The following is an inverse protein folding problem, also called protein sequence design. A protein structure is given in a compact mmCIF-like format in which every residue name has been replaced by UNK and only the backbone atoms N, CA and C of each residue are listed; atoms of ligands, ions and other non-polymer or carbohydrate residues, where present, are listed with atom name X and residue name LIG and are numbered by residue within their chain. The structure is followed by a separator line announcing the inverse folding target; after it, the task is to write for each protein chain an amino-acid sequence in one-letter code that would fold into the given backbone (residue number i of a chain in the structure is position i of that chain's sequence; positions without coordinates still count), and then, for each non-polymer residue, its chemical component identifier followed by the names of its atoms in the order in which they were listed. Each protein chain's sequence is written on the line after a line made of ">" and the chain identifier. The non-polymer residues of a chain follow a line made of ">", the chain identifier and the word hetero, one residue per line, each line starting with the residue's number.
data_IF_669810960196
#
_entry.id   IF_669810960196
#
_cell.length_a   1.000
_cell.length_b   1.000
_cell.length_c   1.000
_cell.angle_alpha   90.00
_cell.angle_beta   90.00
_cell.angle_gamma   90.00
#
_symmetry.space_group_name_H-M   'P 1'
#
loop_
_entity.id
_entity.type
_entity.pdbx_description
1 polymer ?
#
# COMPACT_ATOMS: atom_id res chain seq x y z
N UNK A 1 13.97 3.76 -27.60
CA UNK A 1 14.31 3.10 -26.31
C UNK A 1 15.33 3.94 -25.69
N UNK A 2 15.94 5.01 -25.99
CA UNK A 2 16.74 6.00 -25.04
C UNK A 2 15.75 6.63 -24.44
N UNK A 3 14.79 7.47 -24.39
CA UNK A 3 13.85 8.04 -24.39
C UNK A 3 13.36 8.11 -22.45
N UNK A 4 13.15 6.51 -22.72
CA UNK A 4 12.55 6.06 -20.89
C UNK A 4 13.60 6.22 -20.07
N UNK A 5 14.74 5.98 -20.12
CA UNK A 5 16.31 5.62 -19.20
C UNK A 5 16.21 6.91 -18.90
N UNK A 6 16.17 8.19 -19.33
CA UNK A 6 16.38 9.51 -19.15
C UNK A 6 15.85 9.88 -18.32
N UNK A 7 14.67 9.74 -18.02
CA UNK A 7 13.20 10.12 -17.02
C UNK A 7 13.52 9.31 -16.05
N UNK A 8 13.76 8.22 -16.13
CA UNK A 8 14.04 6.97 -14.53
C UNK A 8 15.28 7.54 -13.85
N UNK A 9 16.43 8.19 -14.81
CA UNK A 9 17.45 8.78 -13.89
C UNK A 9 16.74 10.02 -13.01
N UNK A 10 16.31 11.01 -13.84
CA UNK A 10 15.51 12.42 -13.38
C UNK A 10 14.50 11.77 -11.74
N UNK A 11 13.66 10.87 -12.00
CA UNK A 11 13.07 10.54 -10.63
C UNK A 11 13.63 9.95 -10.16
N UNK A 12 14.99 8.69 -9.83
CA UNK A 12 15.83 8.36 -9.25
C UNK A 12 16.36 9.87 -8.38
N UNK A 13 17.29 10.46 -9.54
CA UNK A 13 17.39 12.03 -8.52
C UNK A 13 16.81 12.81 -7.51
N UNK A 14 15.61 12.69 -8.32
CA UNK A 14 14.57 13.29 -7.47
C UNK A 14 13.84 13.02 -6.14
N UNK A 15 13.97 11.83 -5.86
CA UNK A 15 14.14 10.98 -5.18
C UNK A 15 15.10 10.56 -4.50
N UNK A 16 16.30 11.20 -4.78
CA UNK A 16 17.48 10.56 -4.08
C UNK A 16 17.34 12.28 -3.04
N UNK A 17 17.44 13.52 -4.40
CA UNK A 17 17.40 14.58 -3.58
C UNK A 17 16.17 14.85 -2.34
N UNK A 18 14.75 14.31 -2.47
CA UNK A 18 13.97 14.34 -1.58
C UNK A 18 14.64 13.40 -0.42
N UNK A 19 14.96 12.05 -0.37
CA UNK A 19 15.35 11.95 0.65
C UNK A 19 16.88 12.36 1.55
N UNK A 20 17.33 12.79 0.74
CA UNK A 20 18.31 13.69 1.44
C UNK A 20 18.08 14.81 2.10
N UNK A 21 17.06 15.69 1.62
CA UNK A 21 16.08 17.09 2.52
C UNK A 21 15.59 16.86 3.11
N UNK A 22 14.83 15.26 3.31
CA UNK A 22 14.65 14.60 5.09
C UNK A 22 15.41 14.90 5.98
N UNK A 23 16.86 14.92 5.75
CA UNK A 23 17.83 14.53 6.43
C UNK A 23 17.57 15.99 8.17
N UNK A 24 16.60 16.17 8.38
CA UNK A 24 16.40 16.36 9.24
C UNK A 24 16.43 15.57 10.79
N UNK A 25 16.94 16.23 11.84
CA UNK A 25 17.60 15.32 12.80
C UNK A 25 16.54 14.07 12.99
N UNK A 26 15.99 12.90 12.71
CA UNK A 26 16.33 11.85 13.21
C UNK A 26 16.18 11.59 14.46
N UNK A 27 15.63 12.26 15.48
CA UNK A 27 15.55 10.96 16.88
C UNK A 27 14.84 9.66 16.13
N UNK A 28 15.91 8.62 17.05
CA UNK A 28 15.58 7.62 17.09
C UNK A 28 14.33 6.79 17.18
N UNK A 29 13.40 7.72 18.28
CA UNK A 29 11.57 7.54 18.24
C UNK A 29 10.70 7.73 17.69
N UNK A 30 11.57 8.05 16.08
CA UNK A 30 10.12 8.73 15.19
C UNK A 30 9.95 8.31 13.80
N UNK A 31 10.37 6.96 14.03
CA UNK A 31 9.96 5.74 13.01
C UNK A 31 9.99 4.60 13.84
N UNK A 32 8.47 3.62 12.86
CA UNK A 32 8.70 2.29 13.49
C UNK A 32 8.07 1.63 11.84
N UNK A 33 8.67 0.26 12.33
CA UNK A 33 8.40 -1.07 11.23
C UNK A 33 7.15 -1.52 11.10
N UNK A 34 6.82 -1.37 10.47
CA UNK A 34 5.24 -3.09 10.71
C UNK A 34 4.73 -4.06 9.40
N UNK A 35 4.38 -4.74 10.38
CA UNK A 35 4.33 -5.70 8.96
C UNK A 35 2.12 -6.45 9.71
N UNK A 36 1.90 -6.43 8.28
CA UNK A 36 0.42 -7.30 9.14
C UNK A 36 0.44 -8.48 8.58
N UNK A 37 -0.45 -9.21 9.87
CA UNK A 37 -0.38 -10.78 9.82
C UNK A 37 -1.23 -11.16 9.24
N UNK A 38 -2.21 -10.37 8.59
CA UNK A 38 -3.70 -10.84 7.80
C UNK A 38 -2.43 -11.19 6.31
N UNK A 39 -2.19 -10.03 5.99
CA UNK A 39 -1.34 -10.08 4.97
C UNK A 39 -0.43 -11.51 4.48
N UNK A 40 0.31 -11.80 5.55
CA UNK A 40 1.29 -12.98 5.68
C UNK A 40 0.25 -14.61 5.79
N UNK A 41 -0.92 -14.28 6.65
CA UNK A 41 -2.11 -15.39 6.33
C UNK A 41 -2.72 -16.03 5.14
N UNK A 42 -2.57 -14.67 3.95
CA UNK A 42 -3.06 -14.84 2.45
C UNK A 42 -2.18 -14.50 1.83
N UNK A 43 -0.99 -15.33 1.85
CA UNK A 43 0.70 -14.97 1.13
C UNK A 43 0.74 -14.07 0.62
N UNK A 44 0.90 -12.83 1.24
CA UNK A 44 1.08 -11.57 0.42
C UNK A 44 1.79 -10.98 1.79
N UNK A 45 3.16 -10.76 1.44
CA UNK A 45 3.78 -10.11 2.33
C UNK A 45 4.04 -8.63 2.15
N UNK A 46 3.97 -8.29 2.92
CA UNK A 46 4.29 -6.92 2.96
C UNK A 46 5.06 -6.13 4.15
N UNK A 47 5.05 -4.82 4.24
CA UNK A 47 5.82 -4.36 5.25
C UNK A 47 5.47 -2.66 5.24
N UNK A 48 5.21 -1.72 6.56
CA UNK A 48 4.55 -0.50 6.76
C UNK A 48 6.12 0.14 7.44
N UNK A 49 5.89 1.20 7.15
CA UNK A 49 6.76 2.38 7.97
C UNK A 49 5.99 3.62 7.82
N UNK A 50 6.30 3.96 9.69
CA UNK A 50 5.22 5.18 10.10
C UNK A 50 6.60 6.14 10.18
N UNK A 51 5.94 6.99 9.88
CA UNK A 51 7.06 8.07 10.27
C UNK A 51 6.20 9.34 11.51
N UNK A 52 6.31 9.89 12.30
CA UNK A 52 6.00 10.82 13.29
C UNK A 52 6.46 12.04 12.83
N UNK A 53 5.62 12.69 12.40
CA UNK A 53 5.29 13.94 11.64
C UNK A 53 5.01 14.99 13.26
N UNK A 54 4.83 14.68 14.15
CA UNK A 54 4.39 16.00 15.25
C UNK A 54 3.87 15.33 16.76
N UNK A 55 3.10 15.90 17.49
CA UNK A 55 2.65 15.28 18.72
C UNK A 55 1.82 14.70 18.73
N UNK A 56 0.41 14.81 17.62
CA UNK A 56 -0.26 13.97 17.47
C UNK A 56 -0.38 13.55 15.94
N UNK A 57 0.43 13.51 15.09
CA UNK A 57 0.23 13.21 13.68
C UNK A 57 1.42 12.31 13.13
N UNK A 58 1.20 11.21 12.04
CA UNK A 58 2.19 10.25 12.19
C UNK A 58 1.56 10.06 10.40
N UNK A 59 2.90 9.41 9.53
CA UNK A 59 2.52 9.01 7.84
C UNK A 59 2.78 7.59 8.23
N UNK A 60 1.56 7.03 7.91
CA UNK A 60 2.24 5.80 7.62
C UNK A 60 2.35 5.33 5.83
N UNK A 61 2.79 4.32 5.54
CA UNK A 61 3.14 4.03 4.30
C UNK A 61 3.69 2.65 4.28
N UNK A 62 2.55 1.75 3.25
CA UNK A 62 2.69 0.17 3.41
C UNK A 62 2.61 -0.28 2.05
N UNK A 63 3.53 -1.15 1.62
CA UNK A 63 3.71 -1.86 0.39
C UNK A 63 3.52 -3.31 0.98
N UNK A 64 2.73 -4.21 -0.17
CA UNK A 64 2.60 -5.34 -0.31
C UNK A 64 2.20 -5.46 -1.68
N UNK A 65 2.89 -6.95 -1.70
CA UNK A 65 2.79 -8.22 -3.16
C UNK A 65 2.30 -9.34 -2.55
N UNK A 66 1.31 -10.08 -3.38
CA UNK A 66 1.24 -11.73 -3.87
C UNK A 66 1.59 -11.48 -4.82
N UNK A 67 3.18 -13.01 -5.10
CA UNK A 67 3.50 -13.08 -6.26
C UNK A 67 3.04 -14.59 -6.66
N UNK A 68 1.67 -15.10 -6.12
CA UNK A 68 1.34 -16.47 -6.47
C UNK A 68 0.96 -16.50 -7.84
N UNK A 69 1.17 -17.22 -8.87
CA UNK A 69 1.60 -17.78 -10.04
C UNK A 69 1.34 -19.27 -10.15
N UNK A 70 0.12 -20.00 -11.32
CA UNK A 70 0.37 -21.08 -10.89
C UNK A 70 -0.42 -21.56 -12.24
N UNK A 71 -0.22 -22.49 -13.16
CA UNK A 71 -0.71 -22.86 -14.30
C UNK A 71 -2.39 -22.57 -14.62
N UNK A 72 -2.71 -23.40 -13.44
CA UNK A 72 -4.49 -22.93 -13.49
C UNK A 72 -4.94 -21.91 -12.55
N UNK A 73 -4.32 -21.21 -11.76
CA UNK A 73 -4.26 -20.09 -10.50
C UNK A 73 -3.36 -18.97 -11.24
N UNK A 74 -3.95 -17.96 -10.75
CA UNK A 74 -3.23 -16.73 -11.07
C UNK A 74 -3.68 -15.65 -9.76
N UNK A 75 -3.02 -15.42 -8.92
CA UNK A 75 -3.11 -14.22 -7.84
C UNK A 75 -1.83 -13.28 -7.75
N UNK A 76 -1.77 -12.25 -8.72
CA UNK A 76 -0.65 -11.21 -8.33
C UNK A 76 -1.45 -10.20 -8.03
N UNK A 77 -0.67 -9.11 -7.32
CA UNK A 77 -0.79 -7.57 -7.15
C UNK A 77 0.30 -7.19 -6.16
N UNK A 78 0.57 -5.66 -6.63
CA UNK A 78 0.75 -4.75 -6.25
C UNK A 78 0.37 -3.89 -5.23
N UNK A 79 0.54 -3.88 -3.85
CA UNK A 79 -0.23 -2.89 -3.31
C UNK A 79 0.45 -1.43 -2.51
N UNK A 80 0.07 -0.45 -2.67
CA UNK A 80 0.86 0.50 -1.81
C UNK A 80 -0.38 1.29 -1.27
N UNK A 81 -0.16 1.88 -0.50
CA UNK A 81 -1.52 2.43 1.24
C UNK A 81 -0.60 3.50 1.82
N UNK A 82 -0.47 5.00 1.41
CA UNK A 82 -0.22 5.89 2.34
C UNK A 82 -1.45 6.14 3.38
N UNK A 83 -0.98 6.53 4.52
CA UNK A 83 -1.71 7.55 5.81
C UNK A 83 -1.50 8.24 6.20
N UNK A 84 -2.34 8.90 6.25
CA UNK A 84 -1.84 10.30 7.38
C UNK A 84 -3.11 9.78 8.85
N UNK A 85 -2.22 10.28 10.54
CA UNK A 85 -3.10 9.33 11.30
C UNK A 85 -2.85 10.25 12.30
N UNK A 86 -4.50 10.74 12.95
CA UNK A 86 -4.56 11.91 13.82
C UNK A 86 -4.44 10.87 15.24
N UNK A 87 -3.40 10.90 15.82
CA UNK A 87 -3.41 10.25 17.25
C UNK A 87 -3.90 11.22 18.28
N UNK A 88 -5.06 9.86 19.50
CA UNK A 88 -5.85 10.94 20.10
C UNK A 88 -4.67 10.94 21.18
N UNK A 89 -4.09 10.73 21.71
CA UNK A 89 -2.69 10.46 22.58
C UNK A 89 -1.52 10.54 21.85
N UNK A 90 -0.34 9.99 22.03
CA UNK A 90 1.20 10.14 21.34
C UNK A 90 0.63 9.29 20.32
N UNK A 91 1.57 9.60 19.34
CA UNK A 91 1.99 8.51 18.25
C UNK A 91 2.25 7.16 18.60
N UNK A 92 1.86 6.25 18.01
CA UNK A 92 1.68 4.79 18.09
C UNK A 92 1.47 4.31 19.50
N UNK A 93 0.30 5.00 20.13
CA UNK A 93 -0.02 4.58 21.65
C UNK A 93 -1.68 5.23 21.18
N UNK A 94 -2.74 4.28 21.61
CA UNK A 94 -3.82 4.25 21.99
C UNK A 94 -4.58 4.55 20.66
N UNK A 95 -5.75 5.29 20.53
CA UNK A 95 -6.59 5.58 19.16
C UNK A 95 -5.93 6.32 18.24
N UNK A 96 -5.84 6.15 17.02
CA UNK A 96 -6.15 7.18 16.15
C UNK A 96 -7.24 7.12 15.35
N UNK A 97 -7.44 8.25 14.33
CA UNK A 97 -8.42 8.43 12.92
C UNK A 97 -7.25 8.17 12.06
N UNK A 98 -7.49 7.84 10.92
CA UNK A 98 -7.22 8.13 9.43
C UNK A 98 -7.59 8.44 8.26
N UNK A 99 -7.02 9.23 7.62
CA UNK A 99 -7.51 9.30 5.82
C UNK A 99 -6.55 8.67 5.18
N UNK A 100 -6.74 7.81 4.44
CA UNK A 100 -5.92 6.50 3.65
C UNK A 100 -6.51 6.81 2.45
N UNK A 101 -5.17 6.50 1.48
CA UNK A 101 -5.25 6.06 -0.15
C UNK A 101 -4.66 4.70 -0.55
N UNK A 102 -4.88 4.67 -1.26
CA UNK A 102 -4.43 3.13 -2.00
C UNK A 102 -4.69 3.32 -3.36
N UNK A 103 -3.52 2.67 -3.99
CA UNK A 103 -3.58 1.73 -5.19
C UNK A 103 -2.55 0.51 -5.32
N UNK A 104 -4.03 -0.51 -6.06
CA UNK A 104 -3.30 -1.43 -6.33
C UNK A 104 -3.50 -2.17 -7.76
N UNK A 105 -2.37 -2.51 -8.10
CA UNK A 105 -2.20 -3.05 -9.91
C UNK A 105 -2.70 -5.09 -9.73
N UNK A 106 -3.30 -5.41 -10.28
CA UNK A 106 -3.86 -6.93 -9.97
C UNK A 106 -3.66 -7.71 -11.28
N UNK A 107 -3.50 -8.96 -11.54
CA UNK A 107 -3.53 -9.46 -12.28
C UNK A 107 -3.77 -10.88 -11.80
N UNK A 108 -5.58 -11.35 -11.91
CA UNK A 108 -5.76 -13.05 -11.12
C UNK A 108 -5.68 -13.29 -12.85
N UNK A 109 -6.55 -14.58 -12.68
CA UNK A 109 -6.84 -15.82 -13.15
C UNK A 109 -7.82 -16.31 -12.35
N UNK A 110 -9.25 -16.50 -12.76
CA UNK A 110 -10.01 -17.05 -12.07
C UNK A 110 -10.97 -17.95 -13.03
N UNK A 111 -11.33 -19.08 -12.94
CA UNK A 111 -12.17 -20.29 -13.90
C UNK A 111 -11.65 -20.02 -16.05
N UNK A 112 -10.40 -19.95 -16.09
CA UNK A 112 -9.58 -19.26 -17.39
C UNK A 112 -10.49 -17.77 -17.61
N UNK A 113 -10.81 -17.26 -16.73
CA UNK A 113 -10.82 -15.66 -17.02
C UNK A 113 -9.81 -14.67 -16.45
N UNK A 114 -8.93 -14.24 -17.07
CA UNK A 114 -7.93 -13.37 -16.95
C UNK A 114 -8.79 -11.61 -16.80
N UNK A 115 -8.69 -11.52 -15.23
CA UNK A 115 -8.95 -9.94 -14.48
C UNK A 115 -7.23 -9.14 -14.65
N UNK A 116 -7.05 -8.48 -15.29
CA UNK A 116 -5.94 -7.78 -14.83
C UNK A 116 -6.12 -6.36 -15.03
N UNK A 117 -5.87 -5.16 -13.91
CA UNK A 117 -6.14 -4.17 -14.03
C UNK A 117 -5.78 -3.14 -12.50
N UNK A 118 -6.54 -2.05 -12.55
CA UNK A 118 -5.75 -1.22 -11.76
C UNK A 118 -6.83 -0.70 -10.53
N UNK A 119 -6.68 -0.55 -9.50
CA UNK A 119 -7.94 -0.04 -8.05
C UNK A 119 -7.21 0.78 -7.42
N UNK A 120 -8.05 1.89 -7.31
CA UNK A 120 -7.85 2.85 -6.34
C UNK A 120 -9.19 3.38 -5.09
N UNK A 121 -8.66 3.63 -4.26
CA UNK A 121 -9.09 3.96 -3.42
C UNK A 121 -9.25 5.17 -1.94
N UNK A 122 -9.95 5.41 -1.27
CA UNK A 122 -9.56 6.53 -0.90
C UNK A 122 -10.80 6.43 0.53
N UNK A 123 -10.31 6.50 1.66
CA UNK A 123 -10.81 6.53 3.13
C UNK A 123 -10.63 6.93 3.90
N UNK A 124 -11.26 6.34 5.22
CA UNK A 124 -11.25 6.84 6.55
C UNK A 124 -11.17 5.62 7.37
N UNK A 125 -9.83 5.58 8.63
CA UNK A 125 -9.52 4.37 9.24
C UNK A 125 -9.81 4.91 11.06
N UNK A 126 -10.20 3.91 11.49
CA UNK A 126 -9.80 3.76 13.10
C UNK A 126 -9.09 2.53 13.58
N UNK A 127 -8.09 3.24 14.45
CA UNK A 127 -7.50 1.97 14.84
C UNK A 127 -7.37 2.46 16.15
N UNK A 128 -6.35 0.92 17.15
CA UNK A 128 -5.63 0.96 18.59
C UNK A 128 -4.81 0.57 18.63
N UNK A 129 -3.11 1.01 19.19
CA UNK A 129 -2.29 0.36 18.98
C UNK A 129 -2.26 0.07 20.61
N UNK A 130 -2.04 -1.22 21.00
CA UNK A 130 -1.44 -1.64 22.08
C UNK A 130 0.19 -1.79 22.29
N UNK A 131 0.86 -0.96 23.26
CA UNK A 131 2.49 -1.07 24.01
C UNK A 131 2.30 -2.36 24.91
N UNK A 132 3.32 -3.26 23.69
CA UNK A 132 3.84 -4.41 24.70
C UNK A 132 5.16 -4.51 25.01
N UNK A 133 5.85 -3.02 25.16
CA UNK A 133 6.80 -2.95 25.70
C UNK A 133 7.71 -2.07 25.49
N UNK A 134 9.06 -2.09 25.21
CA UNK A 134 10.12 -0.75 24.71
C UNK A 134 9.77 -0.52 22.97
N UNK A 135 9.97 -1.39 22.42
CA UNK A 135 10.05 -2.06 20.80
C UNK A 135 9.27 -2.65 20.18
N UNK A 136 7.93 -2.85 21.00
CA UNK A 136 6.84 -3.79 20.23
C UNK A 136 5.30 -3.28 20.60
N UNK A 137 4.73 -3.24 19.42
CA UNK A 137 3.16 -2.13 19.39
C UNK A 137 2.40 -3.78 19.05
N UNK A 138 1.15 -3.97 18.82
CA UNK A 138 0.03 -4.59 18.24
C UNK A 138 -0.80 -3.32 17.08
N UNK A 139 -1.31 -3.68 16.31
CA UNK A 139 -2.41 -2.31 16.01
C UNK A 139 -3.52 -3.34 15.47
N UNK A 140 -4.71 -3.06 15.61
CA UNK A 140 -5.60 -3.53 14.57
C UNK A 140 -6.27 -2.06 14.29
N UNK A 141 -6.93 -1.62 12.89
CA UNK A 141 -6.92 -0.94 12.31
C UNK A 141 -8.57 -1.14 11.32
N UNK A 142 -9.57 -0.65 11.36
CA UNK A 142 -10.46 -0.82 10.16
C UNK A 142 -11.39 0.36 9.53
N UNK A 143 -11.37 0.39 9.03
CA UNK A 143 -11.95 1.64 7.65
C UNK A 143 -13.15 1.32 6.78
N UNK A 144 -13.49 2.54 6.54
CA UNK A 144 -14.78 2.86 5.18
C UNK A 144 -14.30 3.74 4.07
N UNK A 145 -14.58 2.97 2.94
CA UNK A 145 -14.12 4.11 1.87
C UNK A 145 -14.63 3.82 0.34
N UNK A 146 -14.47 4.28 -0.42
CA UNK A 146 -14.70 4.46 -1.86
C UNK A 146 -13.84 3.97 -2.32
N UNK A 147 -14.09 2.92 -3.69
CA UNK A 147 -13.00 1.79 -4.51
C UNK A 147 -13.73 2.25 -5.37
N UNK A 148 -12.52 2.40 -6.51
CA UNK A 148 -12.67 2.00 -7.93
C UNK A 148 -12.01 1.51 -8.94
N UNK A 149 -12.24 0.48 -9.56
CA UNK A 149 -11.35 -0.26 -10.29
C UNK A 149 -12.03 -0.14 -11.97
N UNK A 150 -10.60 -0.60 -12.59
CA UNK A 150 -10.19 -0.74 -14.07
C UNK A 150 -9.71 -1.97 -14.37
N UNK A 151 -10.71 -3.01 -15.36
CA UNK A 151 -9.83 -3.55 -15.49
C UNK A 151 -9.77 -4.46 -17.35
N UNK A 152 -9.23 -5.13 -17.38
CA UNK A 152 -9.70 -5.90 -18.55
C UNK A 152 -9.81 -7.44 -18.37
N UNK A 153 -11.41 -7.71 -18.79
CA UNK A 153 -11.69 -9.22 -18.74
C UNK A 153 -11.53 -9.88 -20.13
N UNK A 154 -10.33 -11.08 -20.57
CA UNK A 154 -10.76 -12.21 -21.14
C UNK A 154 -10.22 -13.20 -20.92
N UNK A 155 -11.07 -14.03 -22.01
CA UNK A 155 -10.58 -15.57 -21.26
C UNK A 155 -9.21 -15.92 -21.93
N UNK A 156 -9.06 -17.19 -21.17
CA UNK A 156 -7.77 -18.08 -21.04
C UNK A 156 -7.14 -18.17 -22.96
N UNK A 157 -6.30 -17.85 -23.85
CA UNK A 157 -5.66 -18.41 -24.40
C UNK A 157 -6.17 -17.32 -25.91
N UNK A 158 -7.00 -16.09 -25.55
CA UNK A 158 -7.18 -15.00 -26.25
C UNK A 158 -6.33 -14.21 -26.32
N UNK A 159 -6.14 -12.93 -27.06
CA UNK A 159 -5.31 -11.53 -26.76
C UNK A 159 -5.90 -10.87 -26.04
N UNK A 160 -5.32 -10.02 -25.18
CA UNK A 160 -5.80 -8.81 -24.06
C UNK A 160 -6.19 -7.80 -24.89
N UNK A 161 -7.81 -7.10 -23.93
CA UNK A 161 -7.91 -6.58 -25.09
C UNK A 161 -7.24 -4.81 -24.68
N UNK A 162 -7.56 -4.07 -26.86
CA UNK A 162 -6.88 -2.64 -26.52
C UNK A 162 -7.36 -2.01 -25.76
N UNK A 163 -9.02 -2.03 -25.56
CA UNK A 163 -9.49 -0.65 -23.99
C UNK A 163 -9.79 -2.07 -22.70
N UNK A 164 -9.82 -1.01 -21.75
CA UNK A 164 -10.44 -1.45 -20.69
C UNK A 164 -11.71 -1.82 -21.10
N UNK A 165 -12.55 -3.33 -20.36
CA UNK A 165 -14.01 -3.30 -20.84
C UNK A 165 -14.80 -3.72 -19.69
N UNK A 166 -14.51 -3.22 -18.81
CA UNK A 166 -14.81 -3.75 -17.15
C UNK A 166 -14.55 -2.97 -16.29
N UNK A 167 -15.23 -1.74 -15.44
CA UNK A 167 -14.96 -0.73 -14.23
C UNK A 167 -16.18 -0.72 -13.74
N UNK A 168 -16.07 -0.18 -12.39
CA UNK A 168 -16.68 -0.16 -11.44
C UNK A 168 -16.45 1.32 -10.40
N UNK A 169 -17.61 1.70 -9.40
CA UNK A 169 -16.79 2.80 -8.66
C UNK A 169 -18.01 2.18 -7.57
#
# INVERSE_FOLDING_TARGET
>A
MVYVMRNGRRVIAALSFLLLCCGVHVHAQRVAVKTNALGWLTASPNVEAEFVLGSHVSLNMGIAANPISTDNFKTTFTHFQPEVRYWLNRPMVSHFLGITAFVNNFDMMVKDVHHKGDAYAAGLTYGYAWVLGDHWNIEATAGVGVLRYRQFKYDKGTPKPGAVNDSKT
#
